data_IF_225832584397
#
_entry.id   IF_225832584397
#
_cell.length_a   1.000
_cell.length_b   1.000
_cell.length_c   1.000
_cell.angle_alpha   90.00
_cell.angle_beta   90.00
_cell.angle_gamma   90.00
#
_symmetry.space_group_name_H-M   'P 1'
#
loop_
_entity.id
_entity.type
_entity.pdbx_description
1 polymer ?
#
# COMPACT_ATOMS: atom_id res chain seq x y z
N UNK A 1 6.24 4.08 -5.75
CA UNK A 1 6.51 6.01 -4.89
C UNK A 1 5.42 6.53 -5.44
N UNK A 2 5.01 7.29 -4.06
CA UNK A 2 3.94 8.03 -4.33
C UNK A 2 4.14 9.61 -3.79
N UNK A 3 3.70 10.75 -4.26
CA UNK A 3 3.96 12.07 -4.28
C UNK A 3 2.75 12.76 -4.13
N UNK A 4 2.39 13.69 -2.55
CA UNK A 4 1.76 14.94 -2.47
C UNK A 4 2.54 15.78 -3.19
N UNK A 5 2.56 16.84 -3.86
CA UNK A 5 3.56 18.26 -4.07
C UNK A 5 2.98 19.51 -3.54
N UNK A 6 1.73 19.76 -2.88
CA UNK A 6 1.52 21.07 -2.67
C UNK A 6 0.32 20.69 -1.28
N UNK A 7 0.19 19.91 -1.27
CA UNK A 7 -0.80 19.50 0.38
C UNK A 7 -0.31 19.25 1.67
N UNK A 8 0.82 18.70 1.78
CA UNK A 8 1.42 17.90 2.75
C UNK A 8 0.51 16.60 3.14
N UNK A 9 -0.16 16.37 2.11
CA UNK A 9 -1.38 15.43 2.42
C UNK A 9 -0.59 13.61 2.12
N UNK A 10 -0.14 13.25 3.82
CA UNK A 10 0.74 12.10 3.60
C UNK A 10 0.05 10.67 3.26
N UNK A 11 -1.68 11.01 3.28
CA UNK A 11 -2.68 9.78 2.80
C UNK A 11 -2.64 9.73 1.20
N UNK A 12 -2.77 11.22 0.72
CA UNK A 12 -2.32 10.95 -0.67
C UNK A 12 -1.45 10.54 -1.44
N UNK A 13 -0.34 11.23 -0.66
CA UNK A 13 0.94 10.62 -1.44
C UNK A 13 1.19 8.92 -0.87
N UNK A 14 0.64 8.59 0.30
CA UNK A 14 0.74 7.03 -0.16
C UNK A 14 -0.27 5.89 -0.54
N UNK A 15 -1.55 6.74 -1.01
CA UNK A 15 -2.52 6.16 -1.98
C UNK A 15 -1.72 5.77 -3.45
N UNK A 16 -1.50 7.03 -3.40
CA UNK A 16 -0.20 7.14 -5.11
C UNK A 16 1.03 6.31 -5.28
N UNK A 17 1.06 5.83 -3.78
CA UNK A 17 2.44 4.61 -3.48
C UNK A 17 2.36 3.73 -3.67
N UNK A 18 0.77 3.03 -3.62
CA UNK A 18 -0.04 1.93 -3.78
C UNK A 18 -0.06 1.55 -4.79
N UNK A 19 -1.07 2.81 -5.68
CA UNK A 19 -1.53 2.88 -7.14
C UNK A 19 -0.37 2.53 -8.48
N UNK A 20 1.06 3.44 -7.66
CA UNK A 20 2.18 3.21 -8.30
C UNK A 20 2.66 1.27 -8.29
N UNK A 21 2.31 0.75 -7.16
CA UNK A 21 2.79 -0.07 -6.68
C UNK A 21 2.54 -1.42 -7.69
N UNK A 22 1.08 -1.19 -8.01
CA UNK A 22 0.28 -2.47 -7.95
C UNK A 22 0.27 -2.39 -9.65
N UNK A 23 0.39 -1.35 -10.69
CA UNK A 23 -0.18 -1.18 -11.69
C UNK A 23 0.69 -1.60 -12.41
N UNK A 24 2.21 -2.12 -12.05
CA UNK A 24 2.57 -2.67 -13.13
C UNK A 24 2.93 -4.79 -13.05
N UNK A 25 1.96 -4.83 -11.86
CA UNK A 25 2.12 -6.49 -11.55
C UNK A 25 0.93 -6.90 -11.72
N UNK A 26 0.60 -8.41 -12.13
CA UNK A 26 -0.07 -8.90 -12.22
C UNK A 26 -0.17 -10.49 -11.50
N UNK A 27 -0.91 -11.06 -11.14
CA UNK A 27 -1.12 -12.45 -9.63
C UNK A 27 -2.12 -12.97 -10.52
N UNK A 28 -2.25 -13.61 -11.86
CA UNK A 28 -3.48 -14.78 -12.30
C UNK A 28 -3.59 -15.92 -11.41
N UNK A 29 -2.46 -16.17 -10.93
CA UNK A 29 -2.81 -17.22 -10.09
C UNK A 29 -3.82 -17.30 -8.90
N UNK A 30 -3.73 -16.28 -8.16
CA UNK A 30 -4.76 -16.12 -7.07
C UNK A 30 -6.61 -16.48 -7.79
N UNK A 31 -6.97 -16.50 -8.29
CA UNK A 31 -8.05 -17.23 -9.01
C UNK A 31 -8.40 -18.50 -8.36
N UNK A 32 -7.21 -19.36 -9.05
CA UNK A 32 -7.21 -20.28 -8.61
C UNK A 32 -7.14 -21.00 -7.06
N UNK A 33 -6.14 -20.53 -6.16
CA UNK A 33 -5.94 -20.31 -4.93
C UNK A 33 -7.11 -20.07 -4.37
N UNK A 34 -8.14 -19.43 -5.11
CA UNK A 34 -9.03 -18.44 -4.29
C UNK A 34 -10.37 -20.32 -4.12
N UNK A 35 -10.45 -20.19 -5.66
CA UNK A 35 -10.72 -22.03 -6.08
C UNK A 35 -10.91 -22.66 -5.05
N UNK A 36 -9.60 -22.92 -4.45
CA UNK A 36 -9.19 -24.59 -3.45
C UNK A 36 -9.43 -24.00 -2.38
N UNK A 37 -10.69 -22.97 -1.81
CA UNK A 37 -10.34 -21.89 -0.56
C UNK A 37 -9.12 -21.53 -0.14
N UNK A 38 -7.91 -20.79 -0.59
CA UNK A 38 -6.67 -20.42 0.10
C UNK A 38 -7.28 -18.87 -0.02
N UNK A 39 -6.45 -18.27 0.86
CA UNK A 39 -6.62 -16.88 0.95
C UNK A 39 -5.55 -15.78 0.75
N UNK A 40 -5.64 -15.15 0.45
CA UNK A 40 -4.74 -13.95 -0.34
C UNK A 40 -4.68 -12.74 1.33
N UNK A 41 -3.00 -12.79 1.75
CA UNK A 41 -2.92 -11.53 3.26
C UNK A 41 -2.06 -10.80 2.04
N UNK A 42 -2.24 -9.71 2.36
CA UNK A 42 -1.46 -8.54 2.23
C UNK A 42 -0.86 -7.56 3.37
N UNK A 43 -0.19 -8.01 3.15
CA UNK A 43 1.02 -6.32 4.07
C UNK A 43 1.26 -5.55 3.28
N UNK A 44 0.75 -4.39 3.68
CA UNK A 44 0.73 -2.72 2.98
C UNK A 44 1.99 -2.03 3.84
N UNK A 45 3.10 -1.71 4.01
CA UNK A 45 4.20 -0.96 4.88
C UNK A 45 4.14 0.23 4.48
N UNK A 46 3.84 1.41 4.55
CA UNK A 46 3.78 2.87 4.07
C UNK A 46 4.85 3.31 4.73
N UNK A 47 6.13 3.91 4.33
CA UNK A 47 7.01 4.96 4.33
C UNK A 47 6.83 6.15 4.43
N UNK A 48 6.43 7.01 5.43
CA UNK A 48 5.82 8.67 5.08
C UNK A 48 6.48 9.57 6.73
N UNK A 49 6.69 10.47 6.42
CA UNK A 49 7.46 11.35 7.30
C UNK A 49 6.34 11.63 8.16
N UNK A 50 5.79 11.60 8.73
CA UNK A 50 4.02 11.30 9.36
C UNK A 50 2.85 10.21 8.92
N UNK A 51 3.59 9.40 10.31
CA UNK A 51 2.74 7.99 9.98
C UNK A 51 1.28 8.18 10.89
N UNK A 52 0.79 9.19 11.40
CA UNK A 52 -0.03 9.18 12.11
C UNK A 52 -1.09 9.85 11.42
N UNK A 53 -0.63 10.57 10.53
CA UNK A 53 -1.26 11.73 9.39
C UNK A 53 -2.38 10.60 8.50
N UNK A 54 -1.61 9.54 8.09
CA UNK A 54 -2.05 8.48 7.49
C UNK A 54 -3.36 7.70 7.31
N UNK A 55 -4.51 7.91 6.80
CA UNK A 55 -5.72 7.09 6.91
C UNK A 55 -5.79 5.53 5.90
N UNK A 56 -5.62 4.92 7.01
CA UNK A 56 -5.10 3.63 7.01
C UNK A 56 -6.54 2.77 5.54
N UNK A 57 -7.67 3.52 6.10
CA UNK A 57 -9.08 3.03 5.72
C UNK A 57 -8.83 3.42 3.76
N UNK A 58 -8.38 4.59 3.69
CA UNK A 58 -8.64 5.27 2.51
C UNK A 58 -7.04 4.35 1.81
N UNK A 59 -5.99 4.15 2.63
CA UNK A 59 -4.85 3.29 1.54
C UNK A 59 -5.28 1.92 1.66
N UNK A 60 -6.14 1.31 2.00
CA UNK A 60 -6.58 -0.15 1.93
C UNK A 60 -7.50 -0.41 1.08
N UNK A 61 -8.32 0.77 0.45
CA UNK A 61 -9.09 0.55 -0.42
C UNK A 61 -8.52 0.84 -2.01
N UNK A 62 -7.26 1.01 -1.66
CA UNK A 62 -6.61 1.42 -2.96
C UNK A 62 -6.21 -0.22 -3.84
N UNK A 63 -6.25 -1.11 -2.74
CA UNK A 63 -6.21 -2.52 -3.08
C UNK A 63 -7.43 -3.41 -3.15
N UNK A 64 -7.29 -4.15 -4.93
CA UNK A 64 -8.79 -4.29 -5.43
C UNK A 64 -8.84 -5.86 -4.57
N UNK A 65 -7.85 -6.41 -4.12
CA UNK A 65 -7.98 -7.94 -3.91
C UNK A 65 -7.37 -8.34 -2.40
N UNK A 66 -7.82 -9.02 -1.43
CA UNK A 66 -6.98 -9.80 -0.45
C UNK A 66 -7.26 -9.08 0.84
N UNK A 67 -6.75 -9.83 2.26
CA UNK A 67 -6.98 -9.37 3.21
C UNK A 67 -6.33 -8.05 3.56
N UNK A 68 -5.82 -7.25 3.86
CA UNK A 68 -5.47 -6.17 3.73
C UNK A 68 -4.76 -5.35 4.82
N UNK A 69 -4.00 -5.70 5.55
CA UNK A 69 -3.38 -4.98 6.27
C UNK A 69 -2.49 -3.45 6.46
N UNK A 70 -2.77 -2.79 6.69
CA UNK A 70 -1.70 -1.43 6.20
C UNK A 70 -1.17 -0.75 7.78
N UNK A 71 0.32 -0.81 7.25
CA UNK A 71 1.06 -0.49 8.24
C UNK A 71 1.82 1.09 7.97
N UNK A 72 1.62 2.11 8.46
CA UNK A 72 2.41 3.13 8.34
C UNK A 72 3.30 3.50 9.21
N UNK A 73 4.38 3.76 8.75
CA UNK A 73 5.56 3.84 9.52
C UNK A 73 6.48 5.24 8.91
N UNK A 74 7.48 5.50 10.17
CA UNK A 74 8.16 6.49 9.76
C UNK A 74 9.38 6.55 8.51
N UNK A 75 9.41 7.01 7.35
CA UNK A 75 10.36 7.20 6.27
C UNK A 75 9.79 8.22 5.38
N UNK A 76 10.00 7.57 4.02
CA UNK A 76 9.52 8.35 3.11
C UNK A 76 10.58 10.30 2.76
N UNK A 77 10.07 10.72 2.52
CA UNK A 77 10.56 11.96 2.38
C UNK A 77 9.59 13.35 2.52
N UNK A 78 9.94 14.45 3.90
CA UNK A 78 9.50 15.94 3.55
C UNK A 78 10.37 16.69 3.10
N UNK A 79 10.08 17.29 1.62
CA UNK A 79 11.10 18.25 0.78
C UNK A 79 11.13 19.39 1.77
N UNK A 80 12.51 19.76 1.92
CA UNK A 80 12.65 21.24 2.71
C UNK A 80 12.18 22.43 2.25
N UNK A 81 11.12 23.04 2.69
CA UNK A 81 10.94 24.69 1.66
C UNK A 81 10.11 24.62 0.98
N UNK A 82 9.53 23.27 0.71
CA UNK A 82 7.81 22.59 0.40
C UNK A 82 7.05 21.82 0.94
N UNK A 83 5.94 21.84 0.82
CA UNK A 83 4.52 21.34 0.99
C UNK A 83 4.79 19.95 0.44
N UNK A 84 5.78 19.36 -0.47
CA UNK A 84 5.29 18.33 -1.00
C UNK A 84 5.85 16.91 0.15
N UNK A 85 5.42 15.97 -0.10
CA UNK A 85 5.97 14.82 0.87
C UNK A 85 5.61 13.62 -0.02
N UNK A 86 6.43 12.79 0.20
CA UNK A 86 7.34 11.48 -0.55
C UNK A 86 6.90 9.93 0.38
N UNK A 87 5.90 9.60 -0.05
CA UNK A 87 5.90 8.25 0.53
C UNK A 87 6.03 7.26 -0.09
N UNK A 88 6.91 6.16 0.26
CA UNK A 88 7.26 4.93 -0.01
C UNK A 88 6.75 3.97 0.30
N UNK A 89 6.19 2.81 -0.39
CA UNK A 89 5.71 1.38 0.12
C UNK A 89 5.77 -0.09 -0.61
N UNK A 90 6.00 -0.51 1.06
CA UNK A 90 6.19 -2.74 0.17
C UNK A 90 4.49 -2.80 0.02
N UNK A 91 4.51 -3.59 -0.79
CA UNK A 91 2.83 -4.59 -0.31
C UNK A 91 3.73 -6.22 -1.10
N UNK A 92 3.53 -6.91 0.46
CA UNK A 92 3.85 -8.11 0.36
C UNK A 92 2.54 -8.37 0.57
N UNK A 93 2.59 -9.61 -0.70
CA UNK A 93 1.60 -10.98 -0.78
C UNK A 93 2.01 -12.02 -0.10
N UNK A 94 1.37 -12.64 0.31
CA UNK A 94 1.22 -14.07 0.52
C UNK A 94 -0.06 -15.06 0.48
N UNK A 95 0.01 -16.37 0.55
CA UNK A 95 -1.12 -16.98 0.60
C UNK A 95 -1.24 -18.17 1.87
N UNK A 96 -2.02 -18.03 2.31
CA UNK A 96 -2.77 -19.01 3.15
C UNK A 96 -3.70 -19.99 2.69
N UNK A 97 -2.73 -21.26 2.05
CA UNK A 97 -3.51 -22.69 1.03
C UNK A 97 -3.99 -23.76 2.45
N UNK A 98 -4.83 -23.86 2.52
CA UNK A 98 -5.44 -25.19 3.18
C UNK A 98 -4.88 -26.38 2.83
N UNK A 99 -4.52 -26.27 1.54
CA UNK A 99 -4.35 -27.65 0.59
C UNK A 99 -2.84 -28.08 0.79
N UNK A 100 -1.98 -27.14 0.65
CA UNK A 100 -0.42 -26.74 0.84
C UNK A 100 0.50 -27.67 1.73
#
# INVERSE_FOLDING_TARGET
MGVDVHGGDGTKAACRAVSDAIRHSSLPLFQEVRARGGRMLVDVTVGVPDPASVDVDRVRRELPHGEVTVRPVAGGLRVPGADALIACVVITVSIDDPQA
#
